data_IF_693508137637
#
_entry.id   IF_693508137637
#
_cell.length_a   1.000
_cell.length_b   1.000
_cell.length_c   1.000
_cell.angle_alpha   90.00
_cell.angle_beta   90.00
_cell.angle_gamma   90.00
#
_symmetry.space_group_name_H-M   'P 1'
#
loop_
_entity.id
_entity.type
_entity.pdbx_description
1 polymer ?
#
# COMPACT_ATOMS: atom_id res chain seq x y z
N UNK A 1 25.14 0.48 23.32
CA UNK A 1 24.44 1.79 22.22
C UNK A 1 24.90 1.57 21.15
N UNK A 2 26.35 1.98 20.65
CA UNK A 2 27.01 2.22 19.47
C UNK A 2 26.69 1.17 18.34
N UNK A 3 26.16 -0.42 19.03
CA UNK A 3 26.16 -1.97 18.13
C UNK A 3 24.69 -1.50 17.48
N UNK A 4 23.87 -1.00 18.25
CA UNK A 4 22.05 -1.00 18.13
C UNK A 4 22.22 -0.11 17.15
N UNK A 5 22.74 1.08 16.90
CA UNK A 5 22.76 1.80 15.74
C UNK A 5 23.33 1.13 13.94
N UNK A 6 24.23 0.60 14.61
CA UNK A 6 24.36 -0.28 13.40
C UNK A 6 23.51 -0.76 12.40
N UNK A 7 22.61 -1.70 13.62
CA UNK A 7 21.56 -2.50 12.58
C UNK A 7 19.93 -1.87 12.79
N UNK A 8 19.68 -0.78 13.44
CA UNK A 8 18.66 -0.40 13.06
C UNK A 8 19.00 0.88 12.03
N UNK A 9 19.77 1.84 12.32
CA UNK A 9 19.85 2.55 10.94
C UNK A 9 19.79 2.55 9.64
N UNK A 10 20.58 1.66 9.27
CA UNK A 10 20.42 0.87 7.77
C UNK A 10 18.98 0.41 7.39
N UNK A 11 17.87 -0.14 8.08
CA UNK A 11 16.70 -0.03 7.17
C UNK A 11 15.77 0.94 7.84
N UNK A 12 16.06 1.70 8.80
CA UNK A 12 15.27 3.17 8.93
C UNK A 12 15.79 4.09 7.69
N UNK A 13 17.00 4.18 7.21
CA UNK A 13 17.42 4.95 6.34
C UNK A 13 16.71 4.78 4.62
N UNK A 14 16.65 3.52 4.51
CA UNK A 14 16.05 2.47 4.01
C UNK A 14 14.53 3.00 3.57
N UNK A 15 13.77 2.92 4.40
CA UNK A 15 12.13 2.99 4.92
C UNK A 15 12.01 4.66 4.48
N UNK A 16 13.28 4.75 5.09
CA UNK A 16 13.12 7.22 4.51
C UNK A 16 12.74 7.11 3.48
N UNK A 17 14.13 6.52 2.56
CA UNK A 17 14.43 6.85 1.13
C UNK A 17 13.19 6.12 0.38
N UNK A 18 12.67 4.93 0.47
CA UNK A 18 11.42 4.56 -0.16
C UNK A 18 10.40 5.70 -0.27
N UNK A 19 9.97 5.49 1.35
CA UNK A 19 8.77 6.62 1.42
C UNK A 19 8.89 8.14 0.43
N UNK A 20 10.07 8.04 0.40
CA UNK A 20 10.93 9.61 -0.17
C UNK A 20 10.64 9.19 -1.64
N UNK A 21 10.81 8.50 -2.33
CA UNK A 21 10.62 7.78 -3.55
C UNK A 21 9.33 7.77 -3.87
N UNK A 22 8.22 7.33 -3.21
CA UNK A 22 7.10 7.11 -3.75
C UNK A 22 6.72 8.58 -3.86
N UNK A 23 6.02 8.81 -2.98
CA UNK A 23 5.74 10.52 -2.46
C UNK A 23 6.33 11.38 -3.77
N UNK A 24 7.69 11.41 -3.97
CA UNK A 24 8.27 12.53 -4.97
C UNK A 24 7.41 11.47 -6.49
N UNK A 25 7.45 10.14 -6.84
CA UNK A 25 7.17 9.56 -7.98
C UNK A 25 5.49 10.21 -8.26
N UNK A 26 4.79 10.23 -7.45
CA UNK A 26 3.66 10.43 -6.70
C UNK A 26 3.08 11.85 -7.21
N UNK A 27 4.15 13.04 -6.92
CA UNK A 27 4.19 14.07 -7.14
C UNK A 27 4.57 15.12 -8.47
N UNK A 28 5.74 13.73 -8.94
CA UNK A 28 5.39 14.29 -10.24
C UNK A 28 4.59 13.69 -11.49
N UNK A 29 4.57 12.61 -11.39
CA UNK A 29 3.30 11.77 -11.83
C UNK A 29 1.72 12.82 -11.83
N UNK A 30 1.95 13.37 -10.54
CA UNK A 30 0.24 13.81 -11.00
C UNK A 30 0.13 15.40 -11.70
N UNK A 31 1.37 15.51 -11.57
CA UNK A 31 1.65 16.89 -12.77
C UNK A 31 1.22 16.23 -14.38
N UNK A 32 1.43 15.33 -14.76
CA UNK A 32 1.48 14.88 -16.02
C UNK A 32 0.06 14.78 -16.33
N UNK A 33 -0.67 15.18 -17.05
CA UNK A 33 -1.85 15.35 -17.52
C UNK A 33 -2.17 14.09 -18.42
N UNK A 34 -3.72 13.35 -18.38
CA UNK A 34 -3.92 12.23 -19.19
C UNK A 34 -5.38 12.45 -19.99
N UNK A 35 -5.37 12.09 -21.00
CA UNK A 35 -7.15 11.93 -22.11
C UNK A 35 -7.99 11.41 -21.46
N UNK A 36 -7.51 9.89 -19.99
CA UNK A 36 -8.38 9.41 -19.53
C UNK A 36 -8.69 9.54 -18.01
N UNK A 37 -9.45 9.67 -17.18
CA UNK A 37 -9.40 9.67 -16.14
C UNK A 37 -9.33 8.40 -15.43
N UNK A 38 -8.86 8.39 -13.93
CA UNK A 38 -8.69 7.23 -13.30
C UNK A 38 -10.05 6.10 -13.86
N UNK A 39 -10.54 6.53 -13.11
CA UNK A 39 -12.08 5.59 -13.24
C UNK A 39 -12.55 5.09 -14.87
N UNK A 40 -11.87 5.79 -15.73
CA UNK A 40 -11.91 5.24 -17.23
C UNK A 40 -11.03 4.52 -17.30
N UNK A 41 -9.90 4.53 -16.55
CA UNK A 41 -8.43 3.95 -16.87
C UNK A 41 -9.12 2.57 -16.35
N UNK A 42 -9.73 2.45 -14.80
CA UNK A 42 -9.95 1.18 -14.80
C UNK A 42 -10.80 0.81 -15.08
N UNK A 43 -11.46 1.01 -15.33
CA UNK A 43 -13.02 0.23 -16.46
C UNK A 43 -12.11 -0.35 -17.29
N UNK A 44 -11.30 -0.18 -18.49
CA UNK A 44 -11.09 -0.20 -19.39
C UNK A 44 -9.58 -1.48 -19.25
N UNK A 45 -9.11 -1.55 -18.23
CA UNK A 45 -8.30 -2.67 -17.27
C UNK A 45 -8.82 -3.45 -17.12
N UNK A 46 -10.39 -3.75 -15.92
CA UNK A 46 -10.77 -4.49 -15.42
C UNK A 46 -11.51 -5.56 -17.08
N UNK A 47 -12.28 -4.16 -18.12
CA UNK A 47 -13.22 -5.09 -19.25
C UNK A 47 -11.74 -5.64 -20.21
N UNK A 48 -10.20 -5.36 -20.03
CA UNK A 48 -9.66 -6.01 -21.12
C UNK A 48 -9.23 -7.28 -20.44
N UNK A 49 -9.44 -7.82 -18.65
CA UNK A 49 -9.52 -9.20 -18.07
C UNK A 49 -10.79 -9.80 -17.84
N UNK A 50 -12.38 -9.15 -18.79
CA UNK A 50 -13.02 -9.91 -18.68
C UNK A 50 -14.18 -9.83 -17.33
N UNK A 51 -13.29 -8.86 -16.55
CA UNK A 51 -14.22 -8.47 -15.28
C UNK A 51 -15.63 -7.03 -15.08
N UNK A 52 -16.12 -7.08 -16.33
CA UNK A 52 -17.79 -6.23 -16.73
C UNK A 52 -18.25 -6.24 -15.02
N UNK A 53 -18.32 -7.15 -14.48
CA UNK A 53 -19.14 -7.26 -13.36
C UNK A 53 -19.15 -6.45 -11.87
N UNK A 54 -17.63 -5.94 -12.19
CA UNK A 54 -16.84 -5.45 -11.02
C UNK A 54 -17.42 -4.03 -11.26
N UNK A 55 -18.07 -3.41 -10.53
CA UNK A 55 -18.46 -2.26 -10.15
C UNK A 55 -17.09 -1.32 -9.75
N UNK A 56 -17.85 -0.03 -10.22
CA UNK A 56 -16.57 1.18 -9.94
C UNK A 56 -17.17 2.37 -9.37
N UNK A 57 -16.99 2.84 -8.22
CA UNK A 57 -18.00 3.66 -7.14
C UNK A 57 -16.68 5.01 -6.55
N UNK A 58 -17.49 6.37 -6.82
CA UNK A 58 -16.81 7.38 -6.17
C UNK A 58 -16.77 7.31 -4.78
N UNK A 59 -15.55 7.46 -3.83
CA UNK A 59 -16.01 7.57 -2.67
C UNK A 59 -15.44 9.01 -1.85
N UNK A 60 -16.00 9.48 -0.52
CA UNK A 60 -15.29 10.63 0.00
C UNK A 60 -14.27 10.29 0.45
N UNK A 61 -13.41 11.44 0.84
CA UNK A 61 -11.88 10.78 1.52
C UNK A 61 -10.72 11.42 0.30
N UNK A 62 -9.41 11.22 1.01
CA UNK A 62 -8.34 11.56 -0.10
C UNK A 62 -7.53 10.14 0.16
N UNK A 63 -6.91 9.93 -0.60
CA UNK A 63 -6.47 8.34 -0.63
C UNK A 63 -6.96 7.04 -0.15
N UNK A 64 -8.60 7.34 -0.36
CA UNK A 64 -9.10 5.90 0.24
C UNK A 64 -9.54 4.85 -0.85
N UNK A 65 -8.60 4.85 -1.70
CA UNK A 65 -8.88 4.07 -3.46
C UNK A 65 -8.48 2.59 -2.46
N UNK A 66 -9.49 1.88 -2.50
CA UNK A 66 -9.30 0.26 -2.58
C UNK A 66 -10.70 -0.76 -3.36
N UNK A 67 -9.78 -1.66 -3.48
CA UNK A 67 -10.67 -3.06 -4.06
C UNK A 67 -11.59 -3.66 -2.54
N UNK A 68 -12.74 -3.87 -3.09
CA UNK A 68 -13.77 -4.56 -1.85
C UNK A 68 -13.71 -6.31 -2.68
N UNK A 69 -12.99 -6.83 -2.57
CA UNK A 69 -13.52 -8.03 -2.49
C UNK A 69 -14.49 -9.24 -2.45
N UNK A 70 -15.44 -8.44 -1.12
CA UNK A 70 -16.69 -9.48 -0.74
C UNK A 70 -17.74 -8.63 -1.97
N UNK A 71 -17.82 -7.18 -2.01
CA UNK A 71 -18.77 -6.49 -2.87
C UNK A 71 -18.40 -6.62 -4.04
N UNK A 72 -17.07 -7.00 -5.02
CA UNK A 72 -16.51 -6.94 -6.19
C UNK A 72 -16.97 -5.67 -6.40
N UNK A 73 -16.44 -4.45 -5.97
CA UNK A 73 -16.82 -3.05 -6.38
C UNK A 73 -14.84 -2.42 -6.19
N UNK A 74 -14.85 -1.57 -6.92
CA UNK A 74 -13.74 -0.57 -7.03
C UNK A 74 -13.88 0.95 -6.25
N UNK A 75 -13.32 1.10 -5.29
CA UNK A 75 -13.97 2.46 -4.96
C UNK A 75 -12.63 3.00 -4.73
N UNK A 76 -13.38 4.47 -5.71
CA UNK A 76 -12.02 5.26 -5.97
C UNK A 76 -12.21 6.57 -4.60
N UNK A 77 -11.27 7.32 -4.28
CA UNK A 77 -11.43 8.20 -4.57
C UNK A 77 -11.73 9.90 -5.27
N UNK A 78 -12.53 10.74 -4.78
CA UNK A 78 -12.44 11.79 -5.99
C UNK A 78 -11.85 12.57 -6.81
N UNK A 79 -10.35 12.53 -6.06
CA UNK A 79 -9.20 13.00 -6.86
C UNK A 79 -8.79 12.14 -7.97
N UNK A 80 -9.11 11.23 -7.75
CA UNK A 80 -8.97 9.63 -8.68
C UNK A 80 -9.27 9.39 -9.82
N UNK A 81 -11.21 9.05 -9.20
CA UNK A 81 -12.18 8.64 -10.17
C UNK A 81 -12.46 9.69 -11.08
N UNK A 82 -12.06 11.04 -10.93
CA UNK A 82 -12.60 11.63 -11.74
C UNK A 82 -10.61 12.85 -12.32
N UNK A 83 -9.61 12.13 -11.70
CA UNK A 83 -8.43 12.52 -12.04
C UNK A 83 -7.95 12.72 -13.24
N UNK A 84 -7.52 13.12 -14.06
CA UNK A 84 -7.18 13.13 -15.23
C UNK A 84 -5.64 13.53 -15.20
N UNK A 85 -4.77 12.51 -14.49
CA UNK A 85 -3.54 12.66 -13.86
C UNK A 85 -3.08 10.92 -14.49
N UNK A 86 -1.61 11.19 -14.72
CA UNK A 86 -1.04 9.76 -14.92
C UNK A 86 -0.76 9.18 -13.09
N UNK A 87 -0.67 9.79 -12.21
CA UNK A 87 -1.04 9.37 -10.87
C UNK A 87 -2.62 9.07 -10.54
N UNK A 88 -3.26 9.17 -11.08
CA UNK A 88 -4.58 8.79 -11.27
C UNK A 88 -4.80 7.81 -11.48
N UNK A 89 -4.75 7.99 -12.84
CA UNK A 89 -4.84 6.69 -13.74
C UNK A 89 -3.72 5.37 -13.04
N UNK A 90 -2.80 5.82 -12.12
CA UNK A 90 -2.05 4.35 -11.97
C UNK A 90 -2.02 4.17 -10.62
N UNK A 91 -3.25 4.80 -9.91
CA UNK A 91 -3.80 4.34 -8.88
C UNK A 91 -4.99 3.67 -8.85
N UNK A 92 -5.81 3.72 -10.31
CA UNK A 92 -6.78 3.21 -10.19
C UNK A 92 -6.74 2.03 -11.00
N UNK A 93 -5.96 2.00 -11.74
CA UNK A 93 -5.10 0.29 -12.67
C UNK A 93 -4.53 -0.21 -11.22
N UNK A 94 -3.62 0.44 -10.44
CA UNK A 94 -3.39 -0.41 -9.24
C UNK A 94 -4.46 -1.03 -8.55
N UNK A 95 -5.41 -0.79 -7.77
CA UNK A 95 -6.70 -1.19 -7.45
C UNK A 95 -7.53 -2.09 -8.16
N UNK A 96 -7.77 -1.89 -9.65
CA UNK A 96 -8.34 -2.84 -10.91
C UNK A 96 -7.35 -4.05 -11.17
N UNK A 97 -5.98 -3.92 -10.55
CA UNK A 97 -5.01 -4.54 -10.29
C UNK A 97 -5.39 -6.24 -8.99
N UNK A 98 -6.10 -5.48 -7.89
CA UNK A 98 -6.32 -6.43 -7.09
C UNK A 98 -7.92 -6.89 -7.16
N UNK A 99 -8.70 -6.88 -8.57
CA UNK A 99 -9.41 -7.05 -8.36
C UNK A 99 -9.20 -8.10 -9.61
N UNK A 100 -8.59 -7.85 -10.41
CA UNK A 100 -7.60 -9.06 -11.04
C UNK A 100 -7.07 -10.37 -10.66
N UNK A 101 -6.58 -10.00 -9.08
CA UNK A 101 -5.54 -11.16 -8.59
C UNK A 101 -6.90 -11.65 -7.95
N UNK A 102 -7.46 -11.25 -7.67
CA UNK A 102 -8.98 -11.93 -6.49
C UNK A 102 -9.86 -12.74 -7.73
N UNK A 103 -10.05 -12.03 -8.76
CA UNK A 103 -10.52 -13.11 -9.77
C UNK A 103 -9.66 -14.74 -10.20
N UNK A 104 -8.33 -14.75 -10.30
CA UNK A 104 -7.51 -15.62 -10.85
C UNK A 104 -7.13 -16.11 -9.70
N UNK A 105 -7.96 -15.70 -8.22
CA UNK A 105 -7.34 -16.73 -6.76
C UNK A 105 -5.59 -16.40 -6.98
N UNK A 106 -4.60 -15.21 -7.15
CA UNK A 106 -3.25 -15.46 -7.07
C UNK A 106 -2.65 -15.80 -5.86
N UNK A 107 -2.09 -17.12 -6.26
CA UNK A 107 -1.58 -17.71 -4.88
C UNK A 107 -0.69 -16.96 -4.15
N UNK A 108 0.34 -16.19 -4.78
CA UNK A 108 1.50 -15.16 -4.23
C UNK A 108 0.50 -14.29 -2.78
N UNK A 109 -0.72 -13.68 -3.57
CA UNK A 109 -0.75 -12.90 -2.71
C UNK A 109 -1.94 -13.37 -1.80
N UNK A 110 -2.66 -14.44 -1.42
CA UNK A 110 -3.04 -15.49 -0.34
C UNK A 110 -1.66 -15.43 0.71
N UNK A 111 -0.50 -15.57 0.06
CA UNK A 111 0.55 -16.11 1.06
C UNK A 111 1.31 -14.40 1.84
N UNK A 112 1.15 -13.72 1.07
CA UNK A 112 1.00 -12.28 1.34
C UNK A 112 0.11 -12.04 2.26
N UNK A 113 -1.13 -12.11 1.89
CA UNK A 113 -2.23 -11.73 3.14
C UNK A 113 -2.04 -12.10 4.38
N UNK A 114 -1.46 -13.59 4.55
CA UNK A 114 -1.57 -14.59 5.48
C UNK A 114 -0.21 -14.15 6.43
N UNK A 115 0.80 -13.88 5.48
CA UNK A 115 2.03 -13.72 6.11
C UNK A 115 2.01 -11.92 6.70
N UNK A 116 1.38 -11.04 6.47
CA UNK A 116 1.19 -9.56 6.60
C UNK A 116 0.90 -9.51 8.56
N UNK A 117 -0.34 -9.86 8.81
CA UNK A 117 -0.72 -9.78 10.08
C UNK A 117 0.70 -10.41 11.30
N UNK A 118 1.23 -11.92 10.82
CA UNK A 118 2.22 -12.21 11.64
C UNK A 118 3.31 -10.96 11.57
N UNK A 119 4.01 -9.99 10.69
CA UNK A 119 4.86 -9.06 10.00
C UNK A 119 4.55 -8.05 10.92
N UNK A 120 3.06 -7.32 10.98
CA UNK A 120 2.86 -6.07 11.52
C UNK A 120 2.76 -6.44 13.30
N UNK A 121 2.74 -7.57 14.10
CA UNK A 121 2.77 -8.20 15.22
C UNK A 121 4.07 -7.93 15.45
N UNK A 122 4.92 -8.67 14.26
CA UNK A 122 6.34 -8.57 14.82
C UNK A 122 6.83 -6.93 15.11
N UNK A 123 6.67 -6.16 14.25
CA UNK A 123 6.87 -4.91 14.26
C UNK A 123 6.72 -3.83 14.96
N UNK A 124 4.99 -4.01 15.46
CA UNK A 124 4.37 -3.73 17.10
C UNK A 124 5.45 -4.34 18.44
N UNK A 125 5.32 -5.45 18.30
CA UNK A 125 6.15 -5.34 19.78
C UNK A 125 7.68 -5.42 19.53
N UNK A 126 8.53 -5.16 18.79
CA UNK A 126 9.37 -4.86 18.37
C UNK A 126 9.94 -3.13 18.55
N UNK A 127 8.77 -2.44 18.14
CA UNK A 127 8.96 -0.76 18.92
C UNK A 127 8.60 -0.68 20.08
N UNK A 128 7.91 -1.59 20.88
CA UNK A 128 7.78 -1.32 22.25
C UNK A 128 8.61 -2.09 22.90
N UNK A 129 9.67 -3.07 22.45
CA UNK A 129 10.56 -3.59 22.95
C UNK A 129 11.80 -2.37 23.12
N UNK A 130 11.95 -1.79 21.55
CA UNK A 130 13.10 -0.74 21.44
C UNK A 130 12.72 0.31 22.41
N UNK A 131 11.45 1.07 22.60
CA UNK A 131 10.98 1.71 23.20
C UNK A 131 11.54 1.43 24.64
N UNK A 132 10.91 0.28 25.23
CA UNK A 132 11.26 -0.42 26.66
C UNK A 132 12.54 -0.27 27.29
N UNK A 133 13.60 -0.99 26.39
CA UNK A 133 15.02 -1.11 25.85
C UNK A 133 16.03 0.21 26.14
N UNK A 134 15.12 0.79 25.56
CA UNK A 134 15.98 2.14 25.79
C UNK A 134 16.06 3.16 27.32
N UNK A 135 14.78 2.77 27.73
CA UNK A 135 14.67 2.89 28.70
C UNK A 135 15.11 2.40 30.29
N UNK A 136 15.45 1.56 30.00
CA UNK A 136 16.02 1.02 31.50
C UNK A 136 17.51 0.78 30.91
N UNK A 137 18.51 1.18 32.20
CA UNK A 137 20.04 1.36 31.51
C UNK A 137 20.11 -0.77 31.85
N UNK A 138 19.87 -1.63 31.99
CA UNK A 138 20.28 -3.09 31.77
C UNK A 138 20.38 -3.76 30.32
N UNK A 139 21.24 -4.41 30.05
CA UNK A 139 21.47 -4.68 28.85
C UNK A 139 20.31 -5.81 27.84
N UNK A 140 19.75 -5.73 26.92
CA UNK A 140 18.29 -5.65 26.50
C UNK A 140 18.44 -7.52 26.11
N UNK A 141 19.27 -8.32 26.31
CA UNK A 141 19.22 -9.73 26.55
C UNK A 141 17.90 -10.40 27.71
N UNK A 142 17.44 -9.30 28.46
CA UNK A 142 16.68 -9.93 29.86
C UNK A 142 15.19 -9.86 28.61
N UNK A 143 15.02 -9.54 27.55
CA UNK A 143 13.40 -9.74 26.97
C UNK A 143 12.88 -10.57 26.62
N UNK A 144 14.03 -11.84 26.97
CA UNK A 144 14.30 -13.04 26.02
C UNK A 144 13.92 -14.75 27.05
N UNK A 145 13.94 -14.63 28.62
CA UNK A 145 13.55 -15.16 29.89
C UNK A 145 12.74 -14.77 30.29
#
# INVERSE_FOLDING_TARGET
MMLYFLFVLPPFLLGLYAQWKVKSAFTQMSKISTRMSGAEAARRMLDSAGLHSVGIEQVGGMLSDHYDPRAKVLRLSSDVYNGHSMSAVGVACHEAGHAFQDAHNYAPLMIRNAAVPAANFGSGAGIWMLLGGCGSASPPWLGLA
#
